data_IF_813639539197
#
_entry.id   IF_813639539197
#
_cell.length_a   1.000
_cell.length_b   1.000
_cell.length_c   1.000
_cell.angle_alpha   90.00
_cell.angle_beta   90.00
_cell.angle_gamma   90.00
#
_symmetry.space_group_name_H-M   'P 1'
#
loop_
_entity.id
_entity.type
_entity.pdbx_description
1 polymer ?
#
# COMPACT_ATOMS: atom_id res chain seq x y z
N UNK A 1 11.76 -3.16 26.24
CA UNK A 1 11.97 -3.51 24.63
C UNK A 1 13.62 -2.97 24.54
N UNK A 2 14.55 -3.60 23.93
CA UNK A 2 15.26 -3.26 23.78
C UNK A 2 15.76 -2.05 23.04
N UNK A 3 16.31 -0.67 23.05
CA UNK A 3 15.75 -0.05 22.18
C UNK A 3 16.56 0.19 20.84
N UNK A 4 17.78 -0.75 21.18
CA UNK A 4 18.42 -1.05 19.59
C UNK A 4 17.35 -1.98 18.54
N UNK A 5 16.48 -2.85 18.86
CA UNK A 5 15.27 -3.71 18.03
C UNK A 5 14.54 -2.72 17.38
N UNK A 6 14.08 -1.61 18.03
CA UNK A 6 12.56 -0.90 17.46
C UNK A 6 13.52 -0.37 16.46
N UNK A 7 14.38 0.22 16.49
CA UNK A 7 15.56 1.26 15.14
C UNK A 7 16.13 0.31 14.32
N UNK A 8 16.42 -0.81 14.53
CA UNK A 8 16.90 -2.14 13.83
C UNK A 8 16.14 -2.49 12.53
N UNK A 9 14.91 -2.69 13.31
CA UNK A 9 13.33 -2.86 12.68
C UNK A 9 13.41 -1.97 11.77
N UNK A 10 13.19 -0.78 11.79
CA UNK A 10 12.59 0.11 11.51
C UNK A 10 13.93 0.90 10.15
N UNK A 11 15.10 0.43 10.23
CA UNK A 11 16.22 0.41 9.26
C UNK A 11 16.05 -0.80 8.16
N UNK A 12 15.85 -2.11 9.07
CA UNK A 12 15.54 -3.21 7.81
C UNK A 12 14.39 -2.51 6.74
N UNK A 13 13.17 -2.22 7.52
CA UNK A 13 12.00 -2.16 6.94
C UNK A 13 11.84 -1.15 5.86
N UNK A 14 12.70 0.23 5.96
CA UNK A 14 13.51 1.07 5.15
C UNK A 14 14.14 0.94 4.18
N UNK A 15 15.31 -0.26 4.12
CA UNK A 15 16.06 -1.10 3.38
C UNK A 15 15.21 -1.78 2.07
N UNK A 16 14.69 -2.66 2.89
CA UNK A 16 13.24 -2.83 1.80
C UNK A 16 12.22 -2.39 1.22
N UNK A 17 12.13 -1.86 1.70
CA UNK A 17 11.09 -0.59 1.20
C UNK A 17 11.86 0.38 0.05
N UNK A 18 13.09 0.48 0.14
CA UNK A 18 13.77 1.39 -1.16
C UNK A 18 13.90 0.09 -2.21
N UNK A 19 14.44 -1.00 -1.71
CA UNK A 19 14.42 -1.93 -2.95
C UNK A 19 13.47 -2.18 -3.85
N UNK A 20 12.18 -2.09 -2.78
CA UNK A 20 11.26 -2.77 -3.78
C UNK A 20 10.57 -1.47 -4.17
N UNK A 21 10.82 0.01 -4.06
CA UNK A 21 10.50 0.96 -4.84
C UNK A 21 11.02 0.77 -6.47
N UNK A 22 12.59 0.46 -6.11
CA UNK A 22 12.96 -0.07 -7.81
C UNK A 22 12.95 -0.92 -8.28
N UNK A 23 12.07 -1.98 -8.06
CA UNK A 23 11.76 -3.52 -8.42
C UNK A 23 10.54 -2.71 -9.37
N UNK A 24 9.52 -2.26 -8.58
CA UNK A 24 8.46 -1.77 -8.86
C UNK A 24 8.16 -0.54 -9.75
N UNK A 25 9.56 0.17 -10.15
CA UNK A 25 9.47 1.19 -11.13
C UNK A 25 9.47 1.14 -12.47
N UNK A 26 9.83 -0.26 -12.45
CA UNK A 26 9.63 -0.56 -14.34
C UNK A 26 8.18 -0.91 -14.58
N UNK A 27 7.23 -0.91 -13.29
CA UNK A 27 5.46 -1.42 -13.25
C UNK A 27 5.08 0.36 -13.00
N UNK A 28 5.70 1.44 -13.00
CA UNK A 28 5.47 2.25 -12.30
C UNK A 28 4.87 2.83 -11.34
N UNK A 29 4.99 2.01 -10.39
CA UNK A 29 4.26 1.42 -8.93
C UNK A 29 5.21 1.81 -7.89
N UNK A 30 4.43 2.27 -6.45
CA UNK A 30 5.70 2.46 -5.39
C UNK A 30 4.39 1.19 -4.56
N UNK A 31 5.44 1.05 -3.27
CA UNK A 31 5.41 0.07 -2.33
C UNK A 31 4.08 0.37 -1.84
N UNK A 32 3.49 1.56 -1.71
CA UNK A 32 1.96 1.34 -0.83
C UNK A 32 0.85 0.96 -1.57
N UNK A 33 1.45 1.35 -3.23
CA UNK A 33 0.45 1.34 -4.36
C UNK A 33 0.34 -0.33 -4.31
N UNK A 34 1.75 -0.94 -4.78
CA UNK A 34 1.37 -2.73 -4.52
C UNK A 34 0.91 -3.14 -3.49
N UNK A 35 1.44 -2.39 -2.17
CA UNK A 35 0.88 -3.03 -0.92
C UNK A 35 -1.07 -2.96 -1.02
N UNK A 36 -1.54 -1.88 -1.67
CA UNK A 36 -2.96 -1.90 -1.88
C UNK A 36 -3.52 -2.95 -2.47
N UNK A 37 -2.96 -3.06 -3.63
CA UNK A 37 -3.26 -4.05 -4.73
C UNK A 37 -3.29 -5.74 -4.02
N UNK A 38 -2.37 -6.05 -3.42
CA UNK A 38 -2.03 -6.85 -2.67
C UNK A 38 -2.65 -7.41 -1.41
N UNK A 39 -3.22 -6.21 -1.08
CA UNK A 39 -4.21 -6.69 -0.21
C UNK A 39 -5.93 -6.37 -0.33
N UNK A 40 -6.16 -5.98 -1.65
CA UNK A 40 -7.17 -5.38 -2.09
C UNK A 40 -7.65 -6.88 -3.23
N UNK A 41 -6.63 -7.73 -3.66
CA UNK A 41 -6.50 -8.86 -4.37
C UNK A 41 -6.96 -10.21 -2.98
N UNK A 42 -6.40 -10.02 -1.78
CA UNK A 42 -6.66 -10.83 -0.44
C UNK A 42 -8.07 -10.44 -0.22
N UNK A 43 -7.96 -9.82 -0.16
CA UNK A 43 -9.28 -8.92 0.98
C UNK A 43 -10.12 -8.35 -0.35
N UNK A 44 -11.69 -8.58 -1.28
CA UNK A 44 -11.90 -7.49 -2.31
C UNK A 44 -13.68 -6.87 -1.19
N UNK A 45 -13.36 -5.61 -1.62
CA UNK A 45 -13.88 -4.59 -1.19
C UNK A 45 -13.84 -4.27 0.52
N UNK A 46 -12.49 -4.33 1.16
CA UNK A 46 -12.56 -3.63 2.71
C UNK A 46 -12.27 -2.43 2.16
N UNK A 47 -12.47 -2.15 3.14
CA UNK A 47 -12.60 -0.27 3.22
C UNK A 47 -11.34 0.44 3.04
N UNK A 48 -12.09 1.99 2.78
CA UNK A 48 -10.14 2.58 2.60
C UNK A 48 -9.58 2.90 4.05
N UNK A 49 -10.33 2.67 4.87
CA UNK A 49 -9.59 2.55 6.35
C UNK A 49 -9.02 1.80 6.42
N UNK A 50 -9.36 0.42 6.78
CA UNK A 50 -8.80 -0.79 6.67
C UNK A 50 -7.59 -0.76 5.57
N UNK A 51 -7.74 -0.35 4.78
CA UNK A 51 -6.65 -0.80 3.82
C UNK A 51 -5.33 0.35 4.18
N UNK A 52 -6.05 1.27 4.51
CA UNK A 52 -4.94 2.62 5.03
C UNK A 52 -4.21 1.76 6.18
N UNK A 53 -4.85 1.49 7.22
CA UNK A 53 -4.06 0.42 8.10
C UNK A 53 -3.27 -0.24 7.60
N UNK A 54 -3.60 -1.40 6.95
CA UNK A 54 -3.08 -2.93 6.41
C UNK A 54 -1.65 -1.78 5.35
N UNK A 55 -1.89 -1.49 4.29
CA UNK A 55 -0.57 -0.54 4.20
C UNK A 55 0.32 0.07 5.21
N UNK A 56 0.29 0.46 6.47
CA UNK A 56 0.74 1.26 7.21
C UNK A 56 0.45 2.95 6.41
N UNK A 57 -0.37 3.56 6.06
CA UNK A 57 -0.32 5.06 5.72
C UNK A 57 -1.42 5.56 6.14
N UNK A 58 -1.50 6.87 6.09
CA UNK A 58 -2.65 7.59 6.79
C UNK A 58 -4.01 7.10 5.91
N UNK A 59 -5.48 7.50 6.07
CA UNK A 59 -6.33 7.50 5.66
C UNK A 59 -6.16 8.41 4.83
N UNK A 60 -5.64 9.58 4.69
CA UNK A 60 -5.58 10.55 3.33
C UNK A 60 -4.81 10.06 2.24
N UNK A 61 -3.27 9.55 2.51
CA UNK A 61 -2.29 9.13 1.85
C UNK A 61 -3.15 7.45 1.41
N UNK A 62 -4.44 6.82 1.25
CA UNK A 62 -4.67 6.03 0.93
C UNK A 62 -5.76 6.17 0.37
N UNK A 63 -6.48 7.37 0.29
CA UNK A 63 -7.37 8.04 -0.99
C UNK A 63 -6.77 8.32 -2.32
N UNK A 64 -5.80 8.82 -2.01
CA UNK A 64 -4.63 9.57 -2.80
C UNK A 64 -3.98 8.25 -3.79
N UNK A 65 -3.63 7.32 -3.02
CA UNK A 65 -3.48 5.79 -3.64
C UNK A 65 -4.39 5.07 -4.64
N UNK A 66 -5.81 5.37 -3.98
CA UNK A 66 -6.62 4.41 -4.91
C UNK A 66 -7.27 4.88 -6.26
N UNK A 67 -7.23 7.16 -5.91
CA UNK A 67 -6.90 7.63 -7.13
C UNK A 67 -6.38 7.29 -8.00
N UNK A 68 -5.11 7.32 -7.92
CA UNK A 68 -3.89 7.42 -9.00
C UNK A 68 -3.92 5.77 -9.44
N UNK A 69 -4.11 4.69 -8.87
CA UNK A 69 -4.54 3.45 -9.25
C UNK A 69 -5.55 3.03 -10.07
N UNK A 70 -6.86 3.74 -9.51
CA UNK A 70 -8.56 3.67 -10.51
C UNK A 70 -8.14 4.53 -11.93
N UNK A 71 -6.87 5.73 -11.69
CA UNK A 71 -6.77 6.64 -13.09
C UNK A 71 -5.82 5.92 -14.24
N UNK A 72 -5.07 4.49 -13.42
CA UNK A 72 -4.34 3.74 -14.16
C UNK A 72 -5.09 2.33 -14.83
N UNK A 73 -6.00 2.25 -14.42
CA UNK A 73 -6.95 1.27 -14.54
C UNK A 73 -6.64 -0.28 -14.12
N UNK A 74 -6.24 -0.11 -13.02
CA UNK A 74 -4.79 -1.29 -11.90
C UNK A 74 -6.53 -1.46 -10.87
N UNK A 75 -7.32 -1.02 -10.98
CA UNK A 75 -8.50 -0.70 -9.92
C UNK A 75 -10.24 -0.79 -10.86
N UNK A 76 -10.88 -1.81 -10.87
CA UNK A 76 -12.09 -2.19 -11.43
C UNK A 76 -13.12 -1.55 -10.40
N UNK A 77 -13.84 -0.90 -10.70
CA UNK A 77 -15.17 -0.17 -9.67
C UNK A 77 -16.05 -1.12 -9.32
N UNK A 78 -15.81 -1.87 -8.79
CA UNK A 78 -17.03 -2.77 -8.25
C UNK A 78 -18.25 -1.91 -7.80
N UNK A 79 -19.22 -1.63 -8.24
CA UNK A 79 -20.25 -1.27 -7.67
C UNK A 79 -21.21 -1.94 -6.65
N UNK A 80 -20.68 -1.07 -5.24
CA UNK A 80 -21.10 -1.37 -4.30
C UNK A 80 -22.68 -1.15 -4.53
N UNK A 81 -23.48 -2.73 -4.67
CA UNK A 81 -25.38 -2.39 -4.18
C UNK A 81 -25.38 -2.14 -3.23
N UNK A 82 -26.60 -1.06 -3.05
CA UNK A 82 -27.00 -0.06 -2.28
C UNK A 82 -27.31 -1.32 -0.66
#
# INVERSE_FOLDING_TARGET
MKPQLGYELKRTQQALRSSMDEALSELSLTTPQYAALTVLEAAPGVSSAELARRCFVTPQTMQAIVAALERRRLLGREARPG
#
